data_IF_699820004315
#
_entry.id   IF_699820004315
#
_cell.length_a   1.000
_cell.length_b   1.000
_cell.length_c   1.000
_cell.angle_alpha   90.00
_cell.angle_beta   90.00
_cell.angle_gamma   90.00
#
_symmetry.space_group_name_H-M   'P 1'
#
loop_
_entity.id
_entity.type
_entity.pdbx_description
1 polymer ?
#
# COMPACT_ATOMS: atom_id res chain seq x y z
N UNK A 1 10.19 -7.39 -7.86
CA UNK A 1 9.19 -6.87 -8.63
C UNK A 1 9.46 -6.43 -10.27
N UNK A 2 8.88 -7.00 -11.43
CA UNK A 2 9.07 -7.05 -12.57
C UNK A 2 8.61 -5.32 -13.65
N UNK A 3 8.97 -4.77 -14.54
CA UNK A 3 8.38 -3.73 -14.61
C UNK A 3 6.83 -3.83 -15.11
N UNK A 4 6.78 -4.75 -15.41
CA UNK A 4 4.66 -4.42 -15.85
C UNK A 4 4.08 -5.18 -14.08
N UNK A 5 4.90 -6.04 -13.53
CA UNK A 5 4.46 -5.54 -11.97
C UNK A 5 3.93 -4.32 -11.64
N UNK A 6 5.33 -3.55 -11.69
CA UNK A 6 5.22 -2.00 -10.90
C UNK A 6 4.32 -1.07 -11.58
N UNK A 7 4.58 -1.38 -12.98
CA UNK A 7 3.43 -0.41 -13.60
C UNK A 7 1.67 -0.97 -13.79
N UNK A 8 1.78 -1.83 -13.23
CA UNK A 8 0.54 -2.73 -12.73
C UNK A 8 -0.43 -1.92 -11.54
N UNK A 9 0.78 -2.02 -10.27
CA UNK A 9 0.38 -1.48 -9.23
C UNK A 9 0.15 0.11 -9.38
N UNK A 10 0.68 0.70 -9.89
CA UNK A 10 0.81 2.04 -10.37
C UNK A 10 -0.28 2.80 -10.89
N UNK A 11 -0.63 1.96 -11.90
CA UNK A 11 -1.68 1.87 -12.44
C UNK A 11 -3.30 1.78 -11.21
N UNK A 12 -3.04 1.00 -10.26
CA UNK A 12 -3.98 1.08 -9.42
C UNK A 12 -3.70 1.95 -8.23
N UNK A 13 -2.75 2.40 -7.96
CA UNK A 13 -2.70 3.56 -6.80
C UNK A 13 -3.27 4.83 -7.51
N UNK A 14 -3.21 4.87 -9.16
CA UNK A 14 -3.33 6.03 -9.55
C UNK A 14 -5.17 5.89 -10.60
N UNK A 15 -5.27 5.05 -10.83
CA UNK A 15 -6.59 4.54 -11.30
C UNK A 15 -7.41 3.26 -10.65
N UNK A 16 -7.66 3.46 -9.00
CA UNK A 16 -8.25 2.72 -8.37
C UNK A 16 -9.55 1.98 -8.74
N UNK A 17 -10.21 2.89 -8.78
CA UNK A 17 -11.95 2.51 -9.42
C UNK A 17 -11.91 1.94 -10.75
N UNK A 18 -11.09 1.66 -11.80
CA UNK A 18 -11.04 0.73 -12.88
C UNK A 18 -10.60 -0.66 -11.99
N UNK A 19 -10.06 -0.71 -10.95
CA UNK A 19 -9.86 -2.58 -10.92
C UNK A 19 -10.85 -2.48 -9.47
N UNK A 20 -11.15 -1.99 -8.43
CA UNK A 20 -12.05 -2.55 -7.46
C UNK A 20 -13.57 -1.35 -7.28
N UNK A 21 -14.70 -1.94 -7.05
CA UNK A 21 -15.77 -1.29 -6.66
C UNK A 21 -16.28 -1.80 -5.67
N UNK A 22 -17.08 -1.38 -4.50
CA UNK A 22 -16.28 -0.07 -3.73
C UNK A 22 -14.68 0.02 -3.57
N UNK A 23 -14.36 1.21 -3.55
CA UNK A 23 -13.10 1.72 -2.95
C UNK A 23 -13.19 1.80 -1.46
N UNK A 24 -12.44 1.03 -0.73
CA UNK A 24 -12.50 0.71 0.23
C UNK A 24 -11.56 -0.14 1.06
N UNK A 25 -11.10 -0.05 2.39
CA UNK A 25 -10.19 -0.78 3.04
C UNK A 25 -9.94 -1.73 2.62
N UNK A 26 -11.37 -3.05 2.70
CA UNK A 26 -11.67 -4.29 2.49
C UNK A 26 -11.28 -4.72 0.76
N UNK A 27 -11.80 -3.81 0.00
CA UNK A 27 -11.70 -4.14 -1.45
C UNK A 27 -9.95 -3.81 -2.17
N UNK A 28 -9.42 -2.56 -1.49
CA UNK A 28 -8.03 -2.37 -1.62
C UNK A 28 -7.17 -3.40 -1.00
N UNK A 29 -7.18 -3.99 0.66
CA UNK A 29 -6.26 -4.67 0.82
C UNK A 29 -6.87 -5.99 0.34
N UNK A 30 -7.75 -6.56 -0.27
CA UNK A 30 -7.84 -7.85 -0.88
C UNK A 30 -7.25 -7.89 -2.29
N UNK A 31 -6.97 -6.64 -2.99
CA UNK A 31 -6.32 -6.31 -4.52
C UNK A 31 -5.08 -6.34 -3.82
N UNK A 32 -4.17 -5.80 -2.76
CA UNK A 32 -2.81 -6.20 -2.81
C UNK A 32 -2.53 -7.12 -2.60
N UNK A 33 -3.32 -7.34 -1.69
CA UNK A 33 -2.87 -9.59 -1.41
C UNK A 33 -3.05 -10.16 -2.19
N UNK A 34 -3.89 -10.17 -3.46
CA UNK A 34 -4.20 -10.93 -4.57
C UNK A 34 -3.01 -10.47 -5.74
N UNK A 35 -2.61 -9.35 -5.42
CA UNK A 35 -1.36 -8.71 -6.53
C UNK A 35 -0.19 -9.74 -6.02
N UNK A 36 0.34 -9.28 -5.14
CA UNK A 36 1.40 -10.12 -3.70
C UNK A 36 1.02 -11.84 -4.35
N UNK A 37 0.23 -12.19 -4.05
CA UNK A 37 0.22 -14.19 -4.23
C UNK A 37 0.51 -13.82 -5.27
N UNK A 38 -0.35 -13.36 -6.02
CA UNK A 38 -0.11 -13.66 -8.22
C UNK A 38 1.16 -13.57 -8.63
N UNK A 39 1.93 -12.25 -7.78
CA UNK A 39 3.36 -12.59 -8.33
C UNK A 39 4.41 -12.92 -7.57
N UNK A 40 4.13 -13.73 -6.88
CA UNK A 40 5.22 -14.14 -5.78
C UNK A 40 6.23 -13.33 -4.61
N UNK A 41 5.70 -11.87 -4.67
CA UNK A 41 6.29 -10.89 -4.62
C UNK A 41 5.97 -10.20 -3.35
N UNK A 42 6.60 -9.90 -2.43
CA UNK A 42 5.55 -9.38 -1.55
C UNK A 42 6.26 -7.67 -1.23
N UNK A 43 7.04 -7.09 -1.55
CA UNK A 43 7.89 -5.94 -1.87
C UNK A 43 7.49 -4.96 -1.99
N UNK A 44 5.93 -4.98 -2.08
CA UNK A 44 5.07 -3.16 -1.58
C UNK A 44 4.85 -3.49 -0.35
N UNK A 45 4.37 -4.45 0.21
CA UNK A 45 3.26 -4.59 1.74
C UNK A 45 4.54 -4.66 2.58
N UNK A 46 5.50 -5.25 2.06
CA UNK A 46 7.47 -4.98 3.00
C UNK A 46 7.64 -3.66 2.86
N UNK A 47 7.97 -2.88 2.11
CA UNK A 47 8.45 -1.85 1.88
C UNK A 47 7.63 -0.96 2.65
N UNK A 48 6.37 -0.87 2.42
CA UNK A 48 5.38 -0.11 3.43
C UNK A 48 5.78 -0.26 4.71
N UNK A 49 5.92 -1.31 5.27
CA UNK A 49 6.03 -2.02 6.85
C UNK A 49 7.59 -0.84 7.22
N UNK A 50 8.33 -1.10 6.24
CA UNK A 50 9.67 -0.73 6.84
C UNK A 50 9.54 0.88 6.55
N UNK A 51 8.78 1.34 5.48
CA UNK A 51 8.92 3.12 5.84
C UNK A 51 7.75 4.05 6.80
N UNK A 52 6.75 2.76 7.15
CA UNK A 52 5.92 3.94 8.30
C UNK A 52 7.00 3.22 9.09
N UNK A 53 7.58 2.34 10.04
CA UNK A 53 8.38 1.89 10.93
C UNK A 53 9.38 2.93 11.31
N UNK A 54 10.20 3.05 10.29
CA UNK A 54 11.64 3.78 9.66
C UNK A 54 11.08 5.11 10.07
N UNK A 55 10.17 5.65 9.44
CA UNK A 55 10.02 7.27 9.25
C UNK A 55 8.86 7.74 9.97
N UNK A 56 7.81 6.95 10.31
CA UNK A 56 6.85 7.31 11.01
C UNK A 56 6.57 6.84 12.14
N UNK A 57 7.35 5.99 12.84
CA UNK A 57 7.49 5.00 14.25
C UNK A 57 6.21 4.54 14.47
N UNK A 58 5.65 3.86 13.02
CA UNK A 58 4.37 3.16 13.51
C UNK A 58 4.70 1.60 12.96
N UNK A 59 4.38 1.15 14.35
CA UNK A 59 5.15 -0.27 14.32
C UNK A 59 3.50 -0.90 14.20
N UNK A 60 3.84 -2.58 13.15
CA UNK A 60 2.85 -3.01 12.65
C UNK A 60 2.18 -4.32 13.74
N UNK A 61 3.14 -4.20 15.10
CA UNK A 61 1.92 -5.25 15.69
C UNK A 61 1.64 -6.84 14.75
N UNK A 62 1.15 -7.57 15.61
CA UNK A 62 0.36 -8.77 14.74
C UNK A 62 -0.80 -8.40 14.20
N UNK A 63 -1.32 -6.79 13.91
CA UNK A 63 -2.42 -6.69 12.88
C UNK A 63 -2.01 -6.32 11.60
N UNK A 64 -1.11 -6.10 11.15
CA UNK A 64 -0.32 -6.01 9.82
C UNK A 64 -0.48 -4.59 9.45
N UNK A 65 -0.16 -4.67 7.65
CA UNK A 65 0.06 -3.42 7.44
C UNK A 65 -1.49 -2.69 7.05
N UNK A 66 -2.65 -3.06 7.01
CA UNK A 66 -3.84 -2.10 6.69
C UNK A 66 -4.12 -1.53 8.43
N UNK A 67 -4.04 -1.71 9.35
CA UNK A 67 -3.73 -1.47 10.79
C UNK A 67 -2.82 -0.30 10.93
N UNK A 68 -1.22 -0.81 10.26
CA UNK A 68 -0.77 0.61 10.55
C UNK A 68 -0.69 2.00 9.62
N UNK A 69 -1.42 1.59 8.29
CA UNK A 69 -2.38 2.60 7.47
C UNK A 69 -3.08 3.47 8.27
N UNK A 70 -3.84 2.53 9.20
CA UNK A 70 -4.84 3.49 10.21
C UNK A 70 -4.32 4.15 11.30
N UNK A 71 -3.12 3.89 11.61
CA UNK A 71 -2.27 4.33 12.76
C UNK A 71 -1.84 5.89 11.90
N UNK A 72 -1.47 5.82 10.88
CA UNK A 72 -0.47 6.77 10.01
C UNK A 72 -2.22 7.29 9.80
N UNK A 73 -3.21 6.95 9.61
CA UNK A 73 -4.08 8.21 9.21
C UNK A 73 -4.64 8.66 10.11
N UNK A 74 -5.00 7.91 11.43
CA UNK A 74 -4.94 8.77 13.01
C UNK A 74 -4.02 9.92 12.88
N UNK A 75 -2.82 9.96 12.80
CA UNK A 75 -1.98 10.49 13.29
C UNK A 75 -1.47 11.97 12.29
N UNK A 76 -2.20 11.42 11.08
CA UNK A 76 -1.54 12.40 10.26
C UNK A 76 -3.28 13.40 10.26
N UNK A 77 -4.57 12.73 10.56
CA UNK A 77 -6.06 13.44 10.51
C UNK A 77 -6.30 13.11 8.92
N UNK A 78 -6.16 12.20 8.35
CA UNK A 78 -6.41 11.80 6.94
C UNK A 78 -7.70 10.86 7.27
N UNK A 79 -8.08 10.61 6.13
CA UNK A 79 -8.99 8.70 6.28
C UNK A 79 -8.41 7.88 5.57
N UNK A 80 -8.30 6.43 5.93
CA UNK A 80 -8.05 5.70 5.64
C UNK A 80 -7.52 5.34 4.08
N UNK A 81 -8.21 5.62 3.42
CA UNK A 81 -8.44 5.92 1.91
C UNK A 81 -7.12 6.57 1.06
N UNK A 82 -7.26 8.01 1.76
CA UNK A 82 -6.25 8.88 1.65
C UNK A 82 -4.63 8.72 2.34
N UNK A 83 -4.66 8.30 3.05
CA UNK A 83 -3.82 7.63 4.14
C UNK A 83 -2.76 6.10 2.96
N UNK A 84 -4.07 5.73 2.19
CA UNK A 84 -3.15 4.33 1.38
C UNK A 84 -2.82 5.26 0.39
N UNK A 85 -3.18 5.81 -0.28
CA UNK A 85 -2.83 6.47 -1.64
C UNK A 85 -1.53 7.36 -1.39
N UNK A 86 -1.75 8.19 -0.40
CA UNK A 86 -0.12 9.07 -0.30
C UNK A 86 0.72 8.13 0.06
N UNK A 87 0.73 6.88 1.05
CA UNK A 87 2.10 5.93 1.07
C UNK A 87 1.64 5.01 -0.13
N UNK A 88 0.92 4.64 -0.84
CA UNK A 88 1.58 3.71 -1.89
C UNK A 88 1.92 4.67 -3.13
N UNK A 89 2.20 6.00 -3.44
CA UNK A 89 2.70 6.75 -4.11
C UNK A 89 4.29 7.07 -4.46
N UNK A 90 4.19 6.64 -2.22
CA UNK A 90 5.94 6.75 -1.42
C UNK A 90 6.28 5.41 -1.94
N UNK A 91 5.67 4.46 -1.90
CA UNK A 91 6.68 3.08 -2.25
C UNK A 91 6.53 2.81 -3.58
N UNK A 92 5.90 3.03 -4.25
CA UNK A 92 5.73 2.73 -5.59
C UNK A 92 7.34 4.11 -6.29
N UNK A 93 7.41 5.19 -5.63
CA UNK A 93 8.66 5.91 -6.33
C UNK A 93 9.97 5.38 -5.78
N UNK A 94 9.63 4.75 -4.88
CA UNK A 94 10.86 4.20 -3.55
C UNK A 94 11.02 2.35 -4.66
N UNK A 95 10.60 2.01 -5.07
CA UNK A 95 10.60 0.96 -5.78
C UNK A 95 11.19 1.00 -7.96
N UNK A 96 11.01 2.18 -7.56
CA UNK A 96 11.42 2.66 -9.16
C UNK A 96 13.06 3.59 -9.10
N UNK A 97 13.40 3.26 -8.12
CA UNK A 97 14.42 4.15 -7.51
C UNK A 97 15.62 2.65 -6.96
N UNK A 98 15.48 1.61 -6.63
CA UNK A 98 15.78 0.32 -6.59
C UNK A 98 16.70 -0.51 -7.83
#
# INVERSE_FOLDING_TARGET
MTNKELKTLDLFINRTSMWINPIDRTTITSFIHGFEAGTDNKSFTSLLKDYLESEHNIYGSNQGWPNQILLYAKKYKLNWNDAFFELGRVIINKIEKL
#
